data_IF_975657987364
#
_entry.id   IF_975657987364
#
_cell.length_a   1.000
_cell.length_b   1.000
_cell.length_c   1.000
_cell.angle_alpha   90.00
_cell.angle_beta   90.00
_cell.angle_gamma   90.00
#
_symmetry.space_group_name_H-M   'P 1'
#
loop_
_entity.id
_entity.type
_entity.pdbx_description
1 polymer ?
#
# COMPACT_ATOMS: atom_id res chain seq x y z
N UNK A 1 -23.04 -29.10 -14.08
CA UNK A 1 -22.31 -29.21 -12.73
C UNK A 1 -23.51 -29.79 -11.80
N UNK A 2 -22.83 -30.29 -10.52
CA UNK A 2 -23.24 -30.26 -9.35
C UNK A 2 -22.58 -30.23 -8.42
N UNK A 3 -23.12 -29.05 -7.35
CA UNK A 3 -22.59 -28.14 -6.35
C UNK A 3 -23.31 -28.75 -5.19
N UNK A 4 -22.55 -28.46 -3.89
CA UNK A 4 -22.96 -28.83 -2.84
C UNK A 4 -21.93 -27.73 -1.84
N UNK A 5 -22.79 -26.53 -1.74
CA UNK A 5 -21.90 -25.56 -0.62
C UNK A 5 -21.78 -26.15 0.84
N UNK A 6 -20.76 -25.85 1.11
CA UNK A 6 -20.41 -25.97 2.44
C UNK A 6 -20.64 -24.30 3.76
N UNK A 7 -19.63 -24.32 4.30
CA UNK A 7 -20.29 -23.11 5.38
C UNK A 7 -19.40 -22.20 4.73
N UNK A 8 -19.47 -20.92 4.59
CA UNK A 8 -18.72 -20.10 4.22
C UNK A 8 -18.44 -19.02 5.21
N UNK A 9 -17.14 -18.05 5.25
CA UNK A 9 -16.88 -17.76 5.90
C UNK A 9 -16.39 -16.02 5.43
N UNK A 10 -16.71 -15.14 6.21
CA UNK A 10 -16.00 -13.97 5.86
C UNK A 10 -16.48 -12.83 6.53
N UNK A 11 -15.51 -11.69 6.71
CA UNK A 11 -15.26 -10.73 8.21
C UNK A 11 -16.10 -9.52 7.11
N UNK A 12 -16.79 -8.53 8.07
CA UNK A 12 -17.30 -7.27 7.79
C UNK A 12 -17.37 -6.40 8.83
N UNK A 13 -16.52 -5.40 8.51
CA UNK A 13 -15.64 -4.14 9.11
C UNK A 13 -15.90 -2.98 8.70
N UNK A 14 -16.64 -1.94 9.54
CA UNK A 14 -16.45 -0.59 9.51
C UNK A 14 -15.07 -0.23 9.81
N UNK A 15 -14.37 0.60 8.80
CA UNK A 15 -13.86 1.56 8.74
C UNK A 15 -14.19 2.71 9.69
N UNK A 16 -13.49 2.83 10.78
CA UNK A 16 -13.58 4.51 11.33
C UNK A 16 -12.72 5.25 11.53
N UNK A 17 -12.35 6.37 11.20
CA UNK A 17 -10.95 7.73 11.47
C UNK A 17 -11.97 8.15 12.22
N UNK A 18 -11.00 8.14 13.45
CA UNK A 18 -11.51 9.00 15.12
C UNK A 18 -10.26 10.32 14.60
N UNK A 19 -10.69 11.38 14.85
CA UNK A 19 -9.95 12.43 15.12
C UNK A 19 -10.07 12.90 16.25
N UNK A 20 -8.58 13.16 16.76
CA UNK A 20 -8.53 13.61 17.98
C UNK A 20 -8.18 15.15 18.26
N UNK A 21 -8.49 15.05 19.29
CA UNK A 21 -8.17 17.11 20.46
C UNK A 21 -7.60 16.71 21.68
N UNK A 22 -6.41 16.97 21.74
CA UNK A 22 -5.70 16.64 23.15
C UNK A 22 -5.23 15.19 23.42
N UNK A 23 -5.40 14.35 22.87
CA UNK A 23 -5.60 12.88 23.04
C UNK A 23 -7.26 11.87 23.34
N UNK A 24 -7.99 13.15 23.09
CA UNK A 24 -9.64 12.48 23.01
C UNK A 24 -10.09 12.56 21.74
N UNK A 25 -10.37 11.74 21.56
CA UNK A 25 -11.27 11.49 19.96
C UNK A 25 -12.95 12.54 20.11
N UNK A 26 -12.77 13.33 18.97
CA UNK A 26 -13.76 14.25 19.04
C UNK A 26 -14.68 14.09 18.19
N UNK A 27 -14.35 13.76 17.02
CA UNK A 27 -15.12 12.93 15.93
C UNK A 27 -14.75 11.90 15.57
N UNK A 28 -15.81 10.89 15.01
CA UNK A 28 -14.98 9.87 14.31
C UNK A 28 -15.62 9.91 12.47
N UNK A 29 -14.90 9.67 11.59
CA UNK A 29 -15.44 9.95 10.44
C UNK A 29 -15.54 8.29 10.10
N UNK A 30 -16.61 8.04 8.98
CA UNK A 30 -17.01 7.03 8.41
C UNK A 30 -16.38 6.85 6.86
N UNK A 31 -15.04 6.13 6.13
CA UNK A 31 -14.69 6.58 5.45
C UNK A 31 -15.22 5.16 4.49
N UNK A 32 -15.67 3.86 4.80
CA UNK A 32 -16.54 3.10 4.66
C UNK A 32 -16.54 1.80 5.24
N UNK A 33 -16.80 0.56 4.33
CA UNK A 33 -16.77 -0.76 5.18
C UNK A 33 -15.89 -1.23 4.12
N UNK A 34 -15.22 -2.40 4.55
CA UNK A 34 -14.86 -3.71 4.08
C UNK A 34 -15.53 -4.66 4.19
N UNK A 35 -15.47 -5.42 2.98
CA UNK A 35 -15.87 -7.00 3.37
C UNK A 35 -14.44 -7.76 2.64
N UNK A 36 -14.39 -8.96 3.51
CA UNK A 36 -13.42 -9.83 3.07
C UNK A 36 -13.94 -11.63 3.14
N UNK A 37 -14.20 -11.93 1.74
CA UNK A 37 -14.75 -13.29 2.57
C UNK A 37 -13.45 -14.40 2.19
N UNK A 38 -12.93 -15.10 3.55
CA UNK A 38 -11.48 -15.55 3.13
C UNK A 38 -11.73 -17.15 3.10
N UNK A 39 -12.63 -17.69 3.18
CA UNK A 39 -12.93 -18.91 3.05
C UNK A 39 -14.71 -19.35 2.56
N UNK A 40 -14.50 -19.71 1.30
CA UNK A 40 -15.55 -20.60 0.65
C UNK A 40 -15.73 -22.08 0.35
N UNK A 41 -16.32 -22.74 1.07
CA UNK A 41 -16.56 -23.99 0.80
C UNK A 41 -17.16 -24.65 0.13
N UNK A 42 -16.90 -25.68 -0.95
CA UNK A 42 -17.84 -26.40 -2.16
C UNK A 42 -17.51 -27.05 -2.01
N UNK A 43 -18.03 -28.19 -2.47
CA UNK A 43 -17.66 -29.54 -3.39
C UNK A 43 -18.42 -29.40 -4.39
N UNK A 44 -17.35 -29.78 -5.30
CA UNK A 44 -18.37 -29.70 -7.23
C UNK A 44 -17.62 -30.38 -7.90
N UNK A 45 -18.63 -30.98 -8.82
CA UNK A 45 -18.08 -32.21 -9.85
C UNK A 45 -18.77 -31.37 -11.00
N UNK A 46 -18.02 -32.13 -11.90
CA UNK A 46 -19.35 -31.89 -13.55
C UNK A 46 -19.85 -33.27 -13.93
N UNK A 47 -20.89 -33.10 -14.25
CA UNK A 47 -21.68 -33.97 -14.51
C UNK A 47 -21.50 -35.15 -15.82
N UNK A 48 -20.76 -35.22 -16.34
CA UNK A 48 -20.47 -35.97 -17.33
C UNK A 48 -19.14 -36.40 -17.07
N UNK A 49 -18.45 -35.98 -15.82
CA UNK A 49 -17.22 -35.86 -14.97
C UNK A 49 -15.44 -34.88 -16.33
N UNK A 50 -15.98 -34.38 -16.94
CA UNK A 50 -15.36 -33.49 -17.72
C UNK A 50 -14.19 -32.18 -16.65
N UNK A 51 -13.30 -32.69 -16.80
CA UNK A 51 -12.35 -32.16 -15.81
C UNK A 51 -12.33 -30.34 -16.44
N UNK A 52 -12.04 -30.10 -17.39
CA UNK A 52 -12.09 -28.85 -18.15
C UNK A 52 -13.63 -28.29 -17.81
N UNK A 53 -14.68 -28.84 -17.85
CA UNK A 53 -15.82 -27.84 -17.59
C UNK A 53 -15.74 -27.71 -15.88
N UNK A 54 -15.07 -28.31 -15.28
CA UNK A 54 -15.00 -28.48 -13.29
C UNK A 54 -13.62 -27.02 -13.17
N UNK A 55 -12.94 -27.18 -13.97
CA UNK A 55 -11.62 -26.22 -14.03
C UNK A 55 -12.64 -24.79 -14.44
N UNK A 56 -13.11 -24.43 -15.33
CA UNK A 56 -13.96 -23.68 -15.54
C UNK A 56 -14.89 -22.71 -15.11
N UNK A 57 -15.95 -23.95 -14.21
CA UNK A 57 -16.72 -23.57 -13.67
C UNK A 57 -16.24 -23.20 -11.73
N UNK A 58 -14.83 -23.57 -11.84
CA UNK A 58 -14.43 -22.85 -10.50
C UNK A 58 -13.80 -21.75 -10.75
N UNK A 59 -12.79 -21.34 -11.64
CA UNK A 59 -12.79 -19.80 -12.06
C UNK A 59 -13.71 -18.91 -12.01
N UNK A 60 -15.17 -19.31 -12.44
CA UNK A 60 -16.28 -18.22 -12.52
C UNK A 60 -16.58 -18.66 -11.38
N UNK A 61 -16.54 -19.28 -10.50
CA UNK A 61 -17.30 -19.13 -8.49
C UNK A 61 -16.30 -18.37 -8.26
N UNK A 62 -15.25 -18.33 -8.70
CA UNK A 62 -14.24 -17.51 -7.56
C UNK A 62 -14.37 -15.99 -8.50
N UNK A 63 -14.33 -15.39 -9.53
CA UNK A 63 -14.48 -14.30 -10.23
C UNK A 63 -16.01 -14.01 -9.56
N UNK A 64 -17.31 -14.59 -9.62
CA UNK A 64 -18.38 -14.65 -8.79
C UNK A 64 -18.56 -14.00 -7.12
N UNK A 65 -17.72 -14.57 -6.39
CA UNK A 65 -17.40 -14.45 -5.49
C UNK A 65 -16.84 -13.09 -5.46
N UNK A 66 -15.88 -13.04 -5.87
CA UNK A 66 -15.03 -11.68 -5.82
C UNK A 66 -16.19 -10.14 -6.46
N UNK A 67 -16.98 -10.66 -7.32
CA UNK A 67 -17.95 -9.90 -7.92
C UNK A 67 -18.60 -9.55 -6.99
N UNK A 68 -19.12 -10.00 -5.71
CA UNK A 68 -20.24 -10.05 -4.64
C UNK A 68 -19.31 -9.41 -3.89
N UNK A 69 -17.88 -8.95 -3.28
CA UNK A 69 -17.26 -8.41 -2.40
C UNK A 69 -17.81 -6.78 -2.54
N UNK A 70 -17.93 -6.37 -3.88
CA UNK A 70 -17.99 -5.28 -4.03
C UNK A 70 -19.39 -4.44 -3.88
N UNK A 71 -20.38 -5.50 -5.29
CA UNK A 71 -21.69 -5.20 -5.05
C UNK A 71 -22.75 -5.60 -4.24
N UNK A 72 -22.24 -6.24 -3.13
CA UNK A 72 -23.11 -5.98 -1.78
C UNK A 72 -22.97 -4.84 -1.13
N UNK A 73 -21.96 -4.74 -1.03
CA UNK A 73 -21.79 -3.03 -0.23
C UNK A 73 -22.17 -1.82 -1.19
N UNK A 74 -22.20 -1.71 -2.80
CA UNK A 74 -22.68 -0.28 -3.54
C UNK A 74 -24.48 -1.11 -3.34
N UNK A 75 -24.81 -2.08 -3.17
CA UNK A 75 -26.56 -2.41 -3.15
C UNK A 75 -26.90 -1.76 -2.06
N UNK A 76 -25.68 -1.89 -0.44
CA UNK A 76 -26.64 -1.98 0.59
C UNK A 76 -26.32 -0.51 1.04
N UNK A 77 -25.18 0.43 1.32
CA UNK A 77 -24.78 1.61 1.39
C UNK A 77 -25.05 2.59 0.30
N UNK A 78 -25.36 2.10 -0.89
CA UNK A 78 -25.94 3.46 -1.96
C UNK A 78 -27.34 3.59 -1.50
N UNK A 79 -27.78 4.85 -1.72
CA UNK A 79 -28.98 5.21 -1.12
C UNK A 79 -29.25 6.03 -2.99
N UNK A 80 -30.43 5.37 -3.68
CA UNK A 80 -30.60 5.88 -4.88
C UNK A 80 -31.45 7.19 -5.18
N UNK A 81 -32.02 7.47 -3.70
CA UNK A 81 -32.48 9.25 -3.53
C UNK A 81 -31.33 10.35 -3.39
N UNK A 82 -30.02 9.23 -3.31
CA UNK A 82 -28.84 10.64 -3.16
C UNK A 82 -27.96 10.89 -3.59
N UNK A 83 -27.80 9.16 -4.69
CA UNK A 83 -26.96 9.53 -5.68
C UNK A 83 -27.06 8.57 -7.09
N UNK A 84 -26.66 8.81 -8.00
CA UNK A 84 -26.81 7.96 -9.20
C UNK A 84 -25.81 6.64 -8.79
N UNK A 85 -26.27 5.68 -9.03
CA UNK A 85 -25.58 4.33 -9.10
C UNK A 85 -25.09 4.24 -10.55
N UNK A 86 -23.83 3.22 -10.25
CA UNK A 86 -22.94 3.58 -11.96
C UNK A 86 -23.55 2.64 -13.00
N UNK A 87 -23.97 1.64 -12.34
CA UNK A 87 -25.41 0.79 -13.96
C UNK A 87 -26.40 1.51 -14.04
N UNK A 88 -27.08 2.53 -13.26
CA UNK A 88 -28.43 3.38 -13.69
C UNK A 88 -28.74 4.06 -15.02
N UNK A 89 -29.64 3.39 -15.90
CA UNK A 89 -30.10 3.75 -17.11
C UNK A 89 -30.87 4.82 -17.49
N UNK A 90 -31.11 5.36 -16.05
CA UNK A 90 -31.47 6.50 -16.11
C UNK A 90 -31.46 7.84 -14.77
N UNK A 91 -30.00 8.34 -14.81
CA UNK A 91 -29.32 8.69 -13.86
C UNK A 91 -30.92 10.27 -13.73
N UNK A 92 -30.49 10.33 -11.96
CA UNK A 92 -31.18 11.29 -11.56
C UNK A 92 -30.71 12.60 -11.96
N UNK A 93 -31.15 13.69 -12.65
CA UNK A 93 -30.51 15.28 -12.58
C UNK A 93 -29.86 15.79 -11.60
N UNK A 94 -28.81 16.44 -11.42
CA UNK A 94 -28.54 16.81 -9.92
C UNK A 94 -28.18 16.06 -8.93
N UNK A 95 -28.08 14.70 -8.85
CA UNK A 95 -27.67 13.90 -8.24
C UNK A 95 -25.81 12.98 -8.43
N UNK A 96 -25.45 13.24 -7.28
CA UNK A 96 -23.36 12.83 -7.60
C UNK A 96 -23.90 11.60 -8.28
N UNK A 97 -23.05 10.60 -8.74
CA UNK A 97 -22.35 9.16 -8.65
C UNK A 97 -21.94 8.95 -7.42
N UNK A 98 -22.56 7.72 -7.15
CA UNK A 98 -22.59 6.89 -5.83
C UNK A 98 -20.87 6.44 -5.78
N UNK A 99 -20.59 6.35 -4.43
CA UNK A 99 -19.51 5.54 -4.01
C UNK A 99 -19.39 4.29 -4.72
N UNK A 100 -18.32 4.04 -5.20
CA UNK A 100 -17.95 2.46 -6.07
C UNK A 100 -17.11 1.54 -4.94
N UNK A 101 -17.27 0.49 -4.19
CA UNK A 101 -16.83 -0.61 -3.74
C UNK A 101 -15.87 -0.97 -4.58
N UNK A 102 -14.51 -1.47 -4.36
CA UNK A 102 -13.74 -2.40 -4.51
C UNK A 102 -13.84 -3.48 -4.73
N UNK A 103 -13.49 -4.38 -5.68
CA UNK A 103 -12.71 -6.16 -5.83
C UNK A 103 -11.93 -6.12 -6.59
N UNK A 104 -11.36 -7.35 -6.36
CA UNK A 104 -10.23 -7.69 -7.61
C UNK A 104 -10.61 -7.61 -8.67
N UNK A 105 -11.76 -8.09 -9.49
CA UNK A 105 -12.78 -8.35 -10.60
C UNK A 105 -12.61 -6.97 -11.33
N UNK A 106 -13.52 -5.77 -10.00
CA UNK A 106 -13.54 -4.64 -10.35
C UNK A 106 -12.54 -3.97 -10.61
N UNK A 107 -11.50 -3.75 -10.06
CA UNK A 107 -10.37 -3.32 -10.53
C UNK A 107 -9.64 -3.29 -11.83
N UNK A 108 -10.07 -4.72 -12.08
CA UNK A 108 -9.25 -5.27 -13.61
C UNK A 108 -9.87 -4.37 -14.30
N UNK A 109 -11.67 -4.40 -14.05
CA UNK A 109 -12.60 -4.26 -15.09
C UNK A 109 -12.14 -2.70 -15.63
N UNK A 110 -12.11 -1.53 -14.30
CA UNK A 110 -11.86 -0.25 -14.37
C UNK A 110 -10.48 0.01 -14.72
N UNK A 111 -9.04 -0.90 -14.67
CA UNK A 111 -7.96 -0.41 -15.25
C UNK A 111 -8.65 -0.82 -16.65
N UNK A 112 -8.88 -2.08 -17.10
CA UNK A 112 -9.02 -2.29 -18.83
C UNK A 112 -10.19 -0.93 -19.30
N UNK A 113 -11.10 -0.32 -18.68
CA UNK A 113 -11.72 0.93 -19.64
C UNK A 113 -10.61 1.87 -19.30
N UNK A 114 -9.97 2.01 -18.05
CA UNK A 114 -9.07 3.23 -18.34
C UNK A 114 -7.74 3.08 -19.07
N UNK A 115 -7.70 1.96 -20.03
CA UNK A 115 -6.70 1.75 -21.39
C UNK A 115 -5.33 0.85 -20.88
N UNK A 116 -5.43 0.72 -19.11
CA UNK A 116 -4.34 -0.15 -19.00
C UNK A 116 -4.17 -1.34 -19.83
N UNK A 117 -2.72 -1.94 -19.82
CA UNK A 117 -2.92 -3.23 -19.91
C UNK A 117 -3.00 -4.32 -19.21
N UNK A 118 -3.41 -5.10 -19.15
CA UNK A 118 -3.95 -5.99 -17.86
C UNK A 118 -3.18 -7.74 -18.73
N UNK A 119 -2.06 -8.11 -18.03
CA UNK A 119 -1.38 -9.04 -17.63
C UNK A 119 -1.68 -10.35 -17.19
N UNK A 120 -1.42 -10.96 -17.98
CA UNK A 120 -1.97 -12.96 -17.23
C UNK A 120 -0.44 -13.34 -17.73
N UNK A 121 -0.13 -13.68 -16.94
CA UNK A 121 1.71 -14.24 -15.83
C UNK A 121 1.26 -16.14 -15.67
N UNK A 122 0.98 -16.51 -16.94
CA UNK A 122 1.42 -17.96 -16.74
C UNK A 122 2.98 -18.31 -16.42
N UNK A 123 2.74 -19.76 -16.39
CA UNK A 123 4.22 -20.29 -15.97
C UNK A 123 4.88 -20.18 -16.97
N UNK A 124 4.54 -20.31 -17.95
CA UNK A 124 5.27 -20.31 -19.50
C UNK A 124 5.57 -18.72 -19.66
N UNK A 125 4.98 -17.51 -19.21
CA UNK A 125 5.39 -16.77 -19.48
C UNK A 125 6.63 -16.21 -18.57
N UNK A 126 6.12 -16.44 -17.16
CA UNK A 126 7.32 -16.49 -16.17
C UNK A 126 8.53 -16.95 -16.21
N UNK A 127 8.92 -18.29 -16.96
CA UNK A 127 10.29 -18.87 -17.13
C UNK A 127 10.63 -18.09 -18.38
N UNK A 128 10.02 -17.37 -19.55
CA UNK A 128 10.77 -16.47 -20.76
C UNK A 128 11.18 -15.53 -20.11
N UNK A 129 10.31 -14.59 -18.87
CA UNK A 129 10.66 -13.38 -18.64
C UNK A 129 10.56 -13.23 -16.70
N UNK A 130 11.55 -14.37 -16.14
CA UNK A 130 11.80 -13.89 -14.71
C UNK A 130 11.75 -13.04 -14.15
N UNK A 131 12.19 -11.85 -14.92
CA UNK A 131 11.99 -10.53 -14.29
C UNK A 131 10.55 -9.33 -14.64
N UNK A 132 9.52 -10.08 -14.47
CA UNK A 132 8.29 -9.84 -15.40
C UNK A 132 7.63 -9.07 -13.68
N UNK A 133 7.64 -9.10 -12.86
CA UNK A 133 7.21 -8.82 -11.67
C UNK A 133 7.86 -7.55 -10.92
N UNK A 134 9.24 -7.76 -11.24
CA UNK A 134 10.34 -6.47 -10.87
C UNK A 134 9.84 -5.14 -11.91
N UNK A 135 9.97 -5.51 -13.06
CA UNK A 135 10.04 -4.94 -14.43
C UNK A 135 8.54 -3.86 -14.78
N UNK A 136 7.61 -5.47 -14.93
CA UNK A 136 6.28 -4.16 -15.48
C UNK A 136 5.35 -4.08 -14.37
N UNK A 137 5.45 -4.50 -12.88
CA UNK A 137 4.46 -4.23 -12.25
C UNK A 137 5.70 -3.48 -10.77
N UNK A 138 6.60 -2.52 -11.47
CA UNK A 138 7.19 -1.96 -10.74
C UNK A 138 6.35 -0.59 -10.06
N UNK A 139 4.93 -0.47 -10.57
CA UNK A 139 4.11 0.43 -9.79
C UNK A 139 3.02 -0.08 -8.34
N UNK A 140 3.38 -1.83 -8.80
CA UNK A 140 2.99 -2.24 -7.14
C UNK A 140 3.30 -2.11 -6.16
N UNK A 141 2.80 -2.62 -4.67
CA UNK A 141 3.67 -2.42 -3.46
C UNK A 141 5.07 -3.65 -3.98
N UNK A 142 6.17 -3.47 -2.42
CA UNK A 142 6.62 -4.68 -2.37
C UNK A 142 6.33 -5.76 -2.22
N UNK A 143 4.80 -5.86 -0.99
CA UNK A 143 4.01 -7.03 -0.59
C UNK A 143 3.33 -7.63 -1.45
N UNK A 144 3.03 -6.92 -2.31
CA UNK A 144 2.12 -7.61 -3.97
C UNK A 144 2.70 -8.00 -4.79
N UNK A 145 3.70 -7.46 -4.68
CA UNK A 145 5.05 -7.99 -6.04
C UNK A 145 5.45 -9.62 -5.51
N UNK A 146 5.85 -9.47 -4.11
CA UNK A 146 6.92 -10.34 -3.66
C UNK A 146 5.50 -11.67 -3.39
N UNK A 147 4.09 -11.19 -3.12
CA UNK A 147 3.11 -12.60 -3.11
C UNK A 147 3.21 -13.06 -4.79
N UNK A 148 2.94 -12.08 -5.77
CA UNK A 148 2.61 -12.41 -6.76
C UNK A 148 3.84 -13.59 -7.24
N UNK A 149 5.12 -12.99 -7.12
CA UNK A 149 6.59 -13.68 -7.19
C UNK A 149 6.78 -15.15 -6.36
N UNK A 150 6.14 -15.09 -5.44
CA UNK A 150 5.80 -16.92 -4.61
C UNK A 150 4.57 -17.56 -5.69
N UNK A 151 3.70 -17.08 -5.47
CA UNK A 151 2.61 -17.73 -6.40
C UNK A 151 2.83 -18.01 -8.01
N UNK A 152 3.72 -17.11 -8.72
CA UNK A 152 4.33 -17.89 -9.88
C UNK A 152 5.28 -18.51 -9.99
N UNK A 153 6.10 -18.86 -8.71
CA UNK A 153 7.20 -19.61 -8.15
C UNK A 153 6.26 -20.67 -8.13
N UNK A 154 5.14 -20.99 -7.60
CA UNK A 154 4.51 -22.03 -7.02
C UNK A 154 3.58 -22.52 -8.06
N UNK A 155 3.35 -21.86 -9.67
CA UNK A 155 2.93 -22.58 -10.62
C UNK A 155 1.67 -21.90 -10.97
N UNK A 156 1.31 -21.10 -9.92
CA UNK A 156 -0.28 -20.29 -10.42
C UNK A 156 -0.18 -18.95 -11.38
N UNK A 157 -1.04 -19.21 -12.36
CA UNK A 157 -1.76 -18.22 -13.37
C UNK A 157 -1.84 -16.50 -12.46
N UNK A 158 -1.29 -15.70 -12.83
CA UNK A 158 -1.30 -14.44 -12.12
C UNK A 158 -2.25 -13.18 -13.10
N UNK A 159 -3.31 -12.64 -12.90
CA UNK A 159 -3.84 -11.53 -13.75
C UNK A 159 -4.06 -10.26 -12.73
N UNK A 160 -2.64 -9.65 -13.40
CA UNK A 160 -3.02 -8.26 -12.95
C UNK A 160 -3.09 -6.89 -13.70
N UNK A 161 -3.33 -5.99 -13.48
CA UNK A 161 -2.98 -4.19 -14.14
C UNK A 161 -1.76 -3.72 -13.98
N UNK A 162 -1.77 -2.93 -15.21
CA UNK A 162 0.01 -2.44 -15.09
C UNK A 162 0.06 -1.40 -14.03
N UNK A 163 -0.75 -0.52 -14.01
CA UNK A 163 -0.65 0.42 -12.42
C UNK A 163 -1.74 0.57 -11.77
N UNK A 164 -1.63 1.26 -10.43
CA UNK A 164 -2.58 1.54 -9.49
C UNK A 164 -3.39 2.03 -9.95
N UNK A 165 -4.77 2.03 -9.81
CA UNK A 165 -6.20 2.74 -10.10
C UNK A 165 -6.39 3.52 -9.26
N UNK A 166 -7.43 5.02 -9.46
CA UNK A 166 -7.94 5.75 -8.17
C UNK A 166 -9.54 5.93 -8.77
N UNK A 167 -10.25 5.53 -7.78
CA UNK A 167 -11.98 5.09 -7.50
C UNK A 167 -12.19 5.67 -6.34
N UNK A 168 -13.47 6.14 -6.43
CA UNK A 168 -14.00 6.46 -5.14
C UNK A 168 -13.36 7.14 -3.76
N UNK A 169 -12.27 7.54 -4.15
CA UNK A 169 -10.80 8.22 -3.10
C UNK A 169 -10.18 6.81 -2.66
N UNK A 170 -10.33 5.46 -3.00
CA UNK A 170 -10.05 4.53 -3.04
C UNK A 170 -8.21 4.40 -4.57
N UNK A 171 -7.06 4.35 -3.33
CA UNK A 171 -5.95 3.97 -4.45
C UNK A 171 -5.38 2.85 -4.59
N UNK A 172 -5.21 1.89 -5.53
CA UNK A 172 -4.65 0.70 -5.23
C UNK A 172 -4.96 -0.25 -6.92
N UNK A 173 -4.07 -1.54 -6.75
CA UNK A 173 -4.26 -2.74 -7.54
C UNK A 173 -5.18 -3.73 -6.80
N UNK A 174 -5.87 -4.54 -8.24
CA UNK A 174 -6.42 -6.15 -7.71
C UNK A 174 -5.73 -7.27 -9.25
N UNK A 175 -5.33 -7.95 -8.11
CA UNK A 175 -5.07 -9.24 -9.24
C UNK A 175 -5.63 -10.39 -8.54
N UNK A 176 -5.34 -11.28 -9.58
CA UNK A 176 -5.80 -12.41 -8.92
C UNK A 176 -4.98 -14.11 -9.11
N UNK A 177 -4.93 -14.79 -8.36
CA UNK A 177 -4.14 -16.19 -8.67
C UNK A 177 -4.66 -16.86 -8.56
N UNK A 178 -4.65 -17.51 -9.91
CA UNK A 178 -5.21 -19.07 -9.88
C UNK A 178 -4.40 -20.05 -10.39
N UNK A 179 -4.57 -21.18 -9.28
CA UNK A 179 -4.33 -22.72 -9.80
C UNK A 179 -4.60 -23.12 -11.04
N UNK A 180 -4.14 -23.26 -11.98
CA UNK A 180 -4.36 -24.16 -13.88
C UNK A 180 -5.00 -24.76 -13.29
N UNK A 181 -4.14 -26.13 -12.18
CA UNK A 181 -4.70 -27.40 -12.77
C UNK A 181 -6.51 -27.32 -11.97
N UNK A 182 -6.55 -26.63 -11.10
CA UNK A 182 -7.98 -26.95 -9.88
C UNK A 182 -8.97 -25.64 -10.62
N UNK A 183 -8.48 -24.45 -11.34
CA UNK A 183 -8.94 -23.39 -11.54
C UNK A 183 -9.88 -22.91 -10.41
N UNK A 184 -9.06 -23.59 -8.97
CA UNK A 184 -9.24 -22.89 -7.52
C UNK A 184 -8.28 -20.70 -7.61
N UNK A 185 -8.67 -19.96 -7.23
CA UNK A 185 -7.82 -18.67 -7.33
C UNK A 185 -8.20 -17.70 -5.70
N UNK A 186 -6.79 -17.21 -5.38
CA UNK A 186 -7.08 -16.35 -4.62
C UNK A 186 -7.54 -14.85 -5.19
N UNK A 187 -8.50 -13.92 -4.95
CA UNK A 187 -9.20 -12.30 -5.75
C UNK A 187 -8.38 -11.53 -4.72
N UNK A 188 -7.60 -10.88 -4.90
CA UNK A 188 -6.77 -10.27 -3.91
C UNK A 188 -7.18 -8.56 -4.48
N UNK A 189 -6.72 -7.85 -3.33
CA UNK A 189 -6.64 -6.03 -3.86
C UNK A 189 -5.39 -5.66 -2.48
N UNK A 190 -5.00 -4.64 -2.89
CA UNK A 190 -3.76 -4.44 -2.87
C UNK A 190 -4.21 -2.10 -2.50
N UNK A 191 -3.76 -1.81 -1.66
CA UNK A 191 -3.74 -0.10 -1.54
C UNK A 191 -4.83 -0.41 -0.08
N UNK A 192 -6.08 1.11 -0.10
CA UNK A 192 -6.69 1.41 0.98
C UNK A 192 -6.68 2.16 1.95
N UNK A 193 -7.06 2.51 2.61
CA UNK A 193 -7.04 3.87 3.86
C UNK A 193 -6.52 4.43 3.38
N UNK A 194 -6.01 5.64 3.04
CA UNK A 194 -5.41 7.23 3.16
C UNK A 194 -4.41 6.84 4.08
N UNK A 195 -2.73 5.74 3.65
CA UNK A 195 -1.61 5.15 4.10
C UNK A 195 -0.45 6.41 3.31
N UNK A 196 -0.89 6.43 2.08
CA UNK A 196 0.15 7.13 1.32
C UNK A 196 0.59 8.40 0.58
N UNK A 197 0.07 9.26 1.71
CA UNK A 197 -0.41 11.01 1.87
C UNK A 197 0.99 11.48 2.33
N UNK A 198 1.29 10.96 3.38
CA UNK A 198 2.65 11.34 4.08
C UNK A 198 3.77 11.10 3.33
N UNK A 199 3.87 9.88 2.37
CA UNK A 199 5.43 9.65 1.90
C UNK A 199 5.08 10.57 0.36
N UNK A 200 3.76 10.47 -0.68
CA UNK A 200 3.94 11.64 -1.39
C UNK A 200 4.24 13.09 -1.31
N UNK A 201 3.57 13.28 0.07
CA UNK A 201 4.01 14.76 0.51
C UNK A 201 5.61 14.99 1.12
N UNK A 202 6.22 13.87 1.33
CA UNK A 202 7.57 14.19 1.94
C UNK A 202 8.26 14.57 0.56
N UNK A 203 7.93 13.22 -0.49
CA UNK A 203 8.52 13.47 -1.88
C UNK A 203 8.53 14.87 -2.60
N UNK A 204 7.13 15.44 -2.75
CA UNK A 204 6.90 16.65 -3.18
C UNK A 204 8.15 18.00 -2.42
N UNK A 205 8.08 17.16 -0.93
CA UNK A 205 8.71 18.29 -0.58
C UNK A 205 10.65 18.21 -1.13
N UNK A 206 10.63 16.73 -1.34
CA UNK A 206 12.57 17.08 -1.69
C UNK A 206 12.68 17.41 -2.95
N UNK A 207 11.75 16.95 -3.82
CA UNK A 207 12.28 16.80 -5.09
C UNK A 207 11.90 18.96 -5.68
N UNK A 208 11.26 19.74 -5.25
CA UNK A 208 10.63 20.66 -5.79
C UNK A 208 11.92 21.41 -5.36
N UNK A 209 12.69 21.68 -4.29
CA UNK A 209 13.62 22.75 -4.40
C UNK A 209 14.64 21.65 -5.17
N UNK A 210 15.23 20.80 -5.53
CA UNK A 210 16.52 20.39 -6.45
C UNK A 210 16.18 20.67 -7.54
N UNK A 211 14.76 20.68 -8.16
CA UNK A 211 14.42 21.19 -9.71
C UNK A 211 14.76 22.68 -9.58
N UNK A 212 14.39 23.74 -8.41
CA UNK A 212 14.26 25.11 -8.62
C UNK A 212 16.08 25.48 -8.53
N UNK A 213 17.00 24.41 -8.34
CA UNK A 213 18.26 24.46 -8.09
C UNK A 213 18.77 24.25 -9.32
N UNK A 214 18.40 23.47 -10.15
CA UNK A 214 19.03 22.67 -11.69
C UNK A 214 18.65 24.08 -12.63
N UNK A 215 17.53 25.51 -12.28
CA UNK A 215 17.44 26.34 -13.22
C UNK A 215 18.16 27.52 -12.17
N UNK A 216 19.07 27.72 -11.46
CA UNK A 216 19.98 28.70 -10.89
C UNK A 216 20.90 28.63 -11.52
N UNK A 217 21.77 27.34 -11.27
CA UNK A 217 23.29 26.90 -12.29
C UNK A 217 23.51 27.71 -13.87
N UNK A 218 22.27 28.16 -14.27
CA UNK A 218 22.38 28.42 -15.90
C UNK A 218 22.92 30.12 -15.71
N UNK A 219 23.38 30.36 -14.82
CA UNK A 219 23.46 31.76 -15.12
C UNK A 219 24.86 32.68 -13.66
N UNK A 220 25.63 32.76 -15.08
CA UNK A 220 26.96 32.97 -14.38
C UNK A 220 27.43 34.18 -13.09
N UNK A 221 26.12 35.10 -13.08
CA UNK A 221 26.22 36.38 -12.48
C UNK A 221 26.06 36.22 -11.68
N UNK A 222 25.40 34.78 -10.48
CA UNK A 222 25.35 34.60 -9.47
C UNK A 222 25.84 34.06 -8.47
N UNK A 223 27.16 32.88 -9.40
CA UNK A 223 28.02 32.84 -8.09
C UNK A 223 28.80 32.96 -6.91
N UNK A 224 28.75 34.00 -6.98
CA UNK A 224 29.31 34.82 -5.51
C UNK A 224 28.15 34.99 -4.22
N UNK A 225 26.76 35.09 -4.60
CA UNK A 225 25.34 34.98 -3.54
C UNK A 225 25.27 33.51 -3.97
N UNK A 226 25.87 32.46 -4.70
CA UNK A 226 25.25 31.07 -4.75
C UNK A 226 26.46 30.48 -3.54
N UNK A 227 27.73 30.61 -3.35
CA UNK A 227 28.43 30.32 -1.92
C UNK A 227 28.10 30.50 -0.90
N UNK A 228 27.18 31.60 -0.19
CA UNK A 228 26.74 32.06 0.93
C UNK A 228 25.78 31.19 0.93
N UNK A 229 24.63 30.75 0.27
CA UNK A 229 23.47 30.00 0.41
C UNK A 229 24.11 28.44 0.58
N UNK A 230 24.91 28.24 0.46
CA UNK A 230 25.88 26.73 0.39
C UNK A 230 25.34 26.01 1.84
N UNK A 231 25.66 27.38 3.12
CA UNK A 231 25.91 26.73 4.34
C UNK A 231 24.17 26.93 4.83
N UNK A 232 23.40 27.37 4.25
CA UNK A 232 21.82 26.99 4.63
C UNK A 232 21.41 25.66 3.39
N UNK A 233 22.02 25.51 2.71
CA UNK A 233 22.11 23.87 1.75
C UNK A 233 22.47 22.80 2.36
N UNK A 234 23.79 22.80 3.37
CA UNK A 234 24.28 22.14 4.01
C UNK A 234 23.41 21.45 5.56
N UNK A 235 22.77 22.78 6.30
CA UNK A 235 22.10 22.61 7.32
C UNK A 235 21.07 21.91 7.05
N UNK A 236 20.20 22.77 5.73
CA UNK A 236 19.11 21.94 5.25
C UNK A 236 18.66 20.15 4.65
N UNK A 237 20.34 19.63 4.11
CA UNK A 237 20.52 18.13 3.90
C UNK A 237 20.95 17.54 5.31
N UNK A 238 21.64 18.48 6.20
CA UNK A 238 21.56 17.76 7.40
C UNK A 238 19.99 17.57 8.19
N UNK A 239 18.76 18.27 8.07
CA UNK A 239 17.68 18.67 8.57
C UNK A 239 16.92 16.82 8.17
N UNK A 240 16.76 17.24 6.59
CA UNK A 240 16.24 16.49 5.78
C UNK A 240 16.76 14.56 5.85
N UNK A 241 17.71 14.80 5.78
CA UNK A 241 18.53 13.51 6.01
C UNK A 241 18.04 13.18 7.83
N UNK A 242 17.84 13.50 9.01
CA UNK A 242 17.12 13.45 10.13
C UNK A 242 15.90 12.94 10.35
N UNK A 243 14.80 14.18 9.06
CA UNK A 243 13.45 13.40 9.82
C UNK A 243 13.40 12.23 8.66
N UNK A 244 14.33 11.95 7.19
CA UNK A 244 14.07 10.67 6.73
C UNK A 244 14.15 9.49 7.62
N UNK A 245 15.67 9.40 8.50
CA UNK A 245 15.84 8.47 9.16
C UNK A 245 14.94 8.11 10.59
N UNK A 246 14.68 9.69 10.93
CA UNK A 246 13.58 9.07 12.45
C UNK A 246 12.40 8.33 11.39
N UNK A 247 11.79 8.54 10.46
CA UNK A 247 10.61 8.27 9.85
C UNK A 247 11.02 6.62 9.38
N UNK A 248 12.04 6.39 8.75
CA UNK A 248 12.40 5.14 8.30
C UNK A 248 12.69 4.19 9.85
N UNK A 249 13.06 4.18 10.39
CA UNK A 249 13.29 3.50 12.09
C UNK A 249 11.72 3.84 12.36
N UNK A 250 11.06 4.48 12.77
CA UNK A 250 9.23 4.49 13.17
C UNK A 250 8.51 3.42 12.26
N UNK A 251 8.94 3.59 10.95
CA UNK A 251 8.22 2.21 9.80
C UNK A 251 8.51 1.11 10.47
N UNK A 252 9.83 0.62 10.33
CA UNK A 252 10.09 -0.44 10.61
C UNK A 252 10.22 -1.22 12.08
N UNK A 253 9.65 -0.21 13.05
CA UNK A 253 8.83 -0.61 14.81
C UNK A 253 7.82 -0.88 14.09
N UNK A 254 6.80 -0.56 13.78
CA UNK A 254 5.49 -0.55 13.12
C UNK A 254 5.11 -1.62 12.49
N UNK A 255 5.98 -1.74 11.46
CA UNK A 255 6.02 -2.87 10.69
C UNK A 255 6.40 -4.62 11.71
N UNK A 256 7.25 -4.72 12.40
CA UNK A 256 7.40 -5.17 13.18
C UNK A 256 6.85 -5.83 14.66
N UNK A 257 6.64 -4.76 15.22
CA UNK A 257 5.59 -5.06 16.40
C UNK A 257 3.88 -4.64 16.29
N UNK A 258 3.44 -5.77 16.97
CA UNK A 258 1.80 -5.63 16.67
C UNK A 258 1.17 -4.87 17.83
N UNK A 259 1.35 -4.47 18.67
CA UNK A 259 0.91 -3.43 20.50
C UNK A 259 2.33 -2.44 20.98
N UNK A 260 2.32 -1.46 20.28
CA UNK A 260 3.57 -1.37 20.94
C UNK A 260 3.44 0.53 20.78
N UNK A 261 2.31 1.11 21.27
CA UNK A 261 2.08 2.83 21.20
C UNK A 261 3.65 3.13 22.12
N UNK A 262 3.89 2.71 23.31
CA UNK A 262 4.78 2.80 24.54
C UNK A 262 6.13 2.65 23.82
N UNK A 263 6.27 1.33 23.55
CA UNK A 263 8.16 1.43 22.85
C UNK A 263 8.19 2.62 21.68
N UNK A 264 7.08 2.77 20.52
CA UNK A 264 7.05 3.60 19.96
C UNK A 264 7.76 5.15 20.10
N UNK A 265 6.92 5.53 21.45
CA UNK A 265 7.06 6.86 21.91
C UNK A 265 8.50 7.22 22.92
N UNK A 266 8.89 6.12 23.50
CA UNK A 266 10.54 6.26 23.72
C UNK A 266 11.33 6.31 22.56
N UNK A 267 11.01 5.22 21.85
CA UNK A 267 12.13 5.18 20.95
C UNK A 267 12.22 6.39 20.02
N UNK A 268 11.39 6.92 19.50
CA UNK A 268 11.11 8.35 18.71
C UNK A 268 11.50 9.30 20.02
N UNK A 269 11.44 9.76 20.92
CA UNK A 269 11.72 10.27 22.32
C UNK A 269 13.58 10.58 21.88
N UNK A 270 14.03 9.29 21.96
CA UNK A 270 15.24 9.32 22.46
C UNK A 270 16.31 9.34 21.43
N UNK A 271 15.77 9.07 20.08
CA UNK A 271 15.79 9.34 18.65
C UNK A 271 16.46 10.88 18.54
N UNK A 272 15.03 11.13 18.78
CA UNK A 272 14.92 13.04 18.97
C UNK A 272 15.42 13.62 19.28
N UNK A 273 15.81 13.16 21.21
CA UNK A 273 17.12 13.94 21.53
C UNK A 273 18.25 13.44 21.50
N UNK A 274 19.12 12.32 20.74
CA UNK A 274 20.10 11.86 19.69
C UNK A 274 20.47 12.89 18.62
N UNK A 275 18.93 13.18 17.83
CA UNK A 275 19.05 14.32 16.65
C UNK A 275 19.45 15.38 16.97
N UNK A 276 18.71 16.25 18.32
CA UNK A 276 18.97 17.22 18.78
C UNK A 276 20.34 18.34 18.97
N UNK A 277 21.03 16.87 19.77
CA UNK A 277 22.41 17.01 20.05
C UNK A 277 23.19 16.66 18.64
N UNK A 278 23.46 16.09 17.87
CA UNK A 278 23.80 16.06 17.03
C UNK A 278 23.62 17.29 16.13
N UNK A 279 22.77 18.20 15.52
CA UNK A 279 22.54 19.23 15.39
C UNK A 279 22.96 20.57 16.01
N UNK A 280 22.62 20.61 17.10
CA UNK A 280 23.42 21.65 18.37
C UNK A 280 25.14 21.59 17.64
N UNK A 281 25.82 20.25 18.02
CA UNK A 281 26.84 19.86 17.74
C UNK A 281 27.77 20.32 16.10
N UNK A 282 26.70 20.29 15.31
CA UNK A 282 26.58 20.75 13.53
C UNK A 282 26.67 22.32 13.65
N UNK A 283 25.99 22.64 14.67
CA UNK A 283 25.75 24.44 14.16
C UNK A 283 26.82 24.88 14.76
N UNK A 284 27.56 24.32 15.85
CA UNK A 284 28.91 24.14 16.86
C UNK A 284 30.05 24.23 15.69
N UNK A 285 30.13 22.99 15.18
CA UNK A 285 31.36 23.28 13.69
C UNK A 285 31.07 21.58 13.43
N UNK A 286 30.91 21.76 11.66
CA UNK A 286 30.83 20.71 11.00
C UNK A 286 32.29 19.31 11.01
N UNK A 287 33.24 19.89 11.80
CA UNK A 287 34.09 19.18 11.86
C UNK A 287 33.79 18.01 13.23
N UNK A 288 33.57 18.51 13.94
CA UNK A 288 33.29 17.97 15.25
C UNK A 288 31.68 17.27 15.11
N UNK A 289 30.73 17.56 14.05
CA UNK A 289 29.62 16.77 13.84
C UNK A 289 30.33 15.33 13.08
N UNK A 290 31.22 15.59 12.01
CA UNK A 290 31.31 14.55 10.86
C UNK A 290 32.73 13.73 12.43
N UNK A 291 32.90 13.60 13.36
CA UNK A 291 33.96 13.02 14.33
C UNK A 291 33.01 12.34 15.42
N UNK A 292 31.66 12.47 15.54
CA UNK A 292 30.77 12.41 17.04
C UNK A 292 29.70 11.49 15.80
N UNK A 293 29.56 11.70 14.81
CA UNK A 293 28.45 10.66 14.38
C UNK A 293 28.02 9.17 14.20
N UNK A 294 29.61 8.52 14.31
CA UNK A 294 29.59 7.11 14.26
C UNK A 294 29.11 6.88 15.73
N UNK A 295 30.13 7.56 16.46
CA UNK A 295 29.10 7.18 17.79
C UNK A 295 27.80 7.07 18.70
N UNK A 296 27.36 8.10 17.66
CA UNK A 296 25.76 8.81 17.61
C UNK A 296 25.12 7.26 16.95
N UNK A 297 25.66 6.95 15.76
CA UNK A 297 24.70 5.92 15.01
C UNK A 297 25.11 4.61 15.64
N UNK A 298 26.08 4.45 16.72
CA UNK A 298 26.25 2.89 17.28
C UNK A 298 25.34 2.76 18.70
N UNK A 299 25.15 3.87 19.46
CA UNK A 299 24.63 4.25 20.60
C UNK A 299 22.89 4.51 20.50
N UNK A 300 22.61 4.90 18.94
CA UNK A 300 20.96 4.90 18.26
C UNK A 300 21.07 3.21 18.35
N UNK A 301 21.94 2.59 17.58
CA UNK A 301 21.70 1.29 17.00
C UNK A 301 21.59 0.11 18.07
N UNK A 302 22.39 0.53 19.39
CA UNK A 302 22.44 -0.46 20.55
C UNK A 302 20.81 -0.50 21.40
N UNK A 303 21.25 1.46 21.26
CA UNK A 303 19.58 1.18 22.44
C UNK A 303 18.15 0.94 21.53
N UNK A 304 18.38 0.98 20.23
CA UNK A 304 16.87 0.82 19.68
C UNK A 304 17.21 -1.17 19.79
N UNK A 305 18.04 -2.12 19.55
CA UNK A 305 18.12 -3.14 19.91
C UNK A 305 17.52 -3.82 21.22
N UNK A 306 18.05 -2.59 22.67
CA UNK A 306 17.98 -3.56 23.58
C UNK A 306 15.93 -3.04 23.72
N UNK A 307 15.67 -2.22 23.20
CA UNK A 307 14.34 -1.70 23.04
C UNK A 307 13.19 -2.69 22.42
N UNK A 308 13.80 -3.27 21.22
CA UNK A 308 13.11 -4.31 20.01
C UNK A 308 13.23 -5.63 20.95
N UNK A 309 14.44 -5.82 21.80
CA UNK A 309 14.79 -7.14 22.42
C UNK A 309 13.42 -7.37 23.60
N UNK A 310 13.09 -6.02 24.03
CA UNK A 310 12.13 -6.26 25.82
C UNK A 310 10.72 -6.24 24.92
N UNK A 311 10.30 -5.60 24.35
CA UNK A 311 9.00 -4.89 24.14
C UNK A 311 8.45 -5.77 22.55
N UNK A 312 9.34 -6.48 21.79
CA UNK A 312 8.90 -7.12 20.81
C UNK A 312 9.60 -8.43 20.56
N UNK A 313 9.77 -9.18 21.70
CA UNK A 313 10.70 -10.65 22.02
C UNK A 313 10.61 -11.25 20.56
N UNK A 314 10.69 -12.23 19.85
CA UNK A 314 11.04 -13.10 19.13
C UNK A 314 10.63 -14.19 19.53
N UNK A 315 9.01 -14.46 18.92
CA UNK A 315 8.72 -15.52 19.21
C UNK A 315 9.16 -16.68 18.81
N UNK A 316 10.20 -17.76 19.18
CA UNK A 316 10.28 -19.03 18.65
C UNK A 316 9.27 -20.10 17.87
#
# INVERSE_FOLDING_TARGET
MVEVTGKTFGLFHAIAHPIYSWGVARKVTFPGVNIDVGYQRRIAAAKDNDESIWIAYNRMRGQYASALEHAVPERFFNDPAKCNSYDNPSPTAGLPACPQAISAVKALSLAATQGQKIYTITKEVYQRNPNIVSTQLSAHSEQARSRIQNALNQGLEVTIHERLITESGWKGSGYILIDPSTGAGAYEIEGGSQGASLISKILDFLFVPLLSWGVILGNINHLLDDLKHLDGFFKWLGAATVIIDVILTALQIVGQCKDSAAAAFLILGFTALIITLTVVFAGISPLLAWAIAPFISIAKNAVQDYYLNMYCPKTS
#
